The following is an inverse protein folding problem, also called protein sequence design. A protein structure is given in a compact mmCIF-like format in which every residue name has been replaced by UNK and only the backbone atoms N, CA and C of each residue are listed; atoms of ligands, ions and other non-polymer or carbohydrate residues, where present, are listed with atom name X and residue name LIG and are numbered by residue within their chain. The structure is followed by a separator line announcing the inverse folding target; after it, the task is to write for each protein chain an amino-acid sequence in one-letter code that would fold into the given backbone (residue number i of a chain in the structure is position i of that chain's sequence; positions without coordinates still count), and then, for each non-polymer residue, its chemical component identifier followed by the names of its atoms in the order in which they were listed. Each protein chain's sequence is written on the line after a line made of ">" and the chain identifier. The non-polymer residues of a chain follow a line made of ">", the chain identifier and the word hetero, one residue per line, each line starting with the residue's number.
data_IF_752085758356
#
_entry.id   IF_752085758356
#
_cell.length_a   1.000
_cell.length_b   1.000
_cell.length_c   1.000
_cell.angle_alpha   90.00
_cell.angle_beta   90.00
_cell.angle_gamma   90.00
#
_symmetry.space_group_name_H-M   'P 1'
#
loop_
_entity.id
_entity.type
_entity.pdbx_description
1 polymer ?
#
# COMPACT_ATOMS: atom_id res chain seq x y z
N UNK A 1 -13.01 17.59 21.47
CA UNK A 1 -12.86 16.13 21.50
C UNK A 1 -11.50 15.77 21.03
N UNK A 2 -11.03 14.85 21.79
CA UNK A 2 -9.30 14.33 21.87
C UNK A 2 -8.68 13.66 20.73
N UNK A 3 -7.86 13.87 19.71
CA UNK A 3 -7.51 13.90 18.21
C UNK A 3 -6.91 12.31 19.05
N UNK A 4 -6.82 11.79 17.31
CA UNK A 4 -6.11 10.55 17.12
C UNK A 4 -4.83 10.18 16.84
N UNK A 5 -3.91 9.78 17.04
CA UNK A 5 -2.76 8.96 16.40
C UNK A 5 -3.06 8.26 15.10
N UNK A 6 -2.82 8.22 13.76
CA UNK A 6 -2.32 6.97 12.81
C UNK A 6 -0.82 7.11 12.64
N UNK A 7 -0.92 6.01 12.59
CA UNK A 7 0.74 5.43 12.42
C UNK A 7 0.58 4.48 11.32
N UNK A 8 1.53 4.65 10.15
CA UNK A 8 2.05 3.52 9.42
C UNK A 8 3.55 3.17 9.23
N UNK A 9 3.50 2.08 9.49
CA UNK A 9 4.76 0.93 9.50
C UNK A 9 5.19 0.27 8.58
N UNK A 10 6.36 1.08 7.35
CA UNK A 10 6.38 0.81 6.70
C UNK A 10 8.27 -0.34 6.74
N UNK A 11 8.71 -0.96 5.49
CA UNK A 11 10.18 -1.44 5.61
C UNK A 11 11.09 -0.23 5.79
N UNK A 12 10.99 0.81 5.06
CA UNK A 12 11.63 1.64 5.22
C UNK A 12 11.76 3.27 5.98
N UNK A 13 10.63 3.04 6.12
CA UNK A 13 9.95 4.56 7.18
C UNK A 13 8.29 4.26 8.14
N UNK A 14 8.45 5.29 9.06
CA UNK A 14 7.44 5.18 9.82
C UNK A 14 6.70 6.44 9.59
N UNK A 15 5.52 6.68 9.48
CA UNK A 15 4.65 7.83 9.27
C UNK A 15 3.86 7.75 10.16
N UNK A 16 3.69 8.63 11.20
CA UNK A 16 2.70 9.17 12.44
C UNK A 16 2.04 10.40 11.95
N UNK A 17 0.98 10.43 12.53
CA UNK A 17 -0.42 11.93 12.08
C UNK A 17 -1.39 11.71 13.41
N UNK A 18 -1.00 13.29 13.68
CA UNK A 18 -2.35 13.21 14.44
C UNK A 18 -3.07 13.72 13.69
N UNK A 19 -4.15 13.69 14.36
CA UNK A 19 -5.41 13.27 13.33
C UNK A 19 -6.68 14.05 14.72
N UNK A 20 -7.57 15.01 13.87
CA UNK A 20 -8.52 15.19 14.56
C UNK A 20 -9.96 14.58 13.79
N UNK A 21 -10.98 14.17 15.06
CA UNK A 21 -12.06 13.51 14.59
C UNK A 21 -13.18 13.88 13.08
N UNK A 22 -12.82 14.72 12.36
CA UNK A 22 -13.45 15.54 11.42
C UNK A 22 -11.97 14.94 9.60
N UNK A 23 -11.17 14.10 10.57
CA UNK A 23 -9.93 13.82 9.52
C UNK A 23 -8.39 14.91 9.34
N UNK A 24 -9.05 16.16 9.84
CA UNK A 24 -8.18 16.98 10.03
C UNK A 24 -6.60 16.99 9.77
N UNK A 25 -5.63 16.66 9.69
CA UNK A 25 -3.96 16.44 9.70
C UNK A 25 -3.31 17.53 10.48
N UNK A 26 -3.46 16.89 11.80
CA UNK A 26 -2.31 18.20 13.11
C UNK A 26 -1.40 18.56 12.64
N UNK A 27 -0.77 17.64 12.81
CA UNK A 27 0.77 17.13 13.22
C UNK A 27 1.53 16.25 11.89
N UNK A 28 2.47 15.79 11.77
CA UNK A 28 2.92 14.66 11.14
C UNK A 28 4.71 14.38 11.36
N UNK A 29 4.94 13.35 11.47
CA UNK A 29 6.41 12.95 12.00
C UNK A 29 6.64 11.28 11.04
N UNK A 30 7.70 11.53 10.27
CA UNK A 30 8.39 10.45 9.81
C UNK A 30 9.61 9.88 10.07
N UNK A 31 10.01 9.05 10.30
CA UNK A 31 11.15 8.47 10.74
C UNK A 31 11.30 7.05 9.93
N UNK A 32 13.00 6.99 10.11
CA UNK A 32 13.54 5.42 9.17
C UNK A 32 12.93 4.52 10.37
N UNK A 33 12.73 3.21 9.37
CA UNK A 33 12.37 2.43 10.13
C UNK A 33 14.04 1.60 10.27
N UNK A 34 14.16 1.47 11.82
CA UNK A 34 15.38 0.06 12.20
C UNK A 34 15.39 -1.40 11.62
N UNK A 35 14.61 -1.34 10.45
CA UNK A 35 14.22 -2.73 10.01
C UNK A 35 15.06 -3.91 10.70
N UNK A 36 16.75 -3.60 10.68
CA UNK A 36 17.67 -4.60 10.78
C UNK A 36 17.75 -5.01 12.41
N UNK A 37 17.22 -4.14 13.19
CA UNK A 37 17.33 -3.66 14.66
C UNK A 37 16.29 -5.01 14.91
N UNK A 38 15.65 -4.83 14.36
CA UNK A 38 14.66 -6.40 14.79
C UNK A 38 12.85 -5.34 15.72
N UNK A 39 11.97 -6.35 15.58
CA UNK A 39 10.77 -5.95 15.94
C UNK A 39 10.37 -4.91 17.08
N UNK A 40 11.23 -4.93 18.09
CA UNK A 40 11.62 -4.40 19.70
C UNK A 40 11.91 -2.87 18.94
N UNK A 41 12.95 -2.39 18.45
CA UNK A 41 13.13 -1.02 18.11
C UNK A 41 12.37 -0.53 16.64
N UNK A 42 11.55 -1.27 15.72
CA UNK A 42 10.88 -0.93 14.94
C UNK A 42 9.93 -0.54 16.06
N UNK A 43 9.18 -1.16 16.98
CA UNK A 43 7.70 -0.67 18.11
C UNK A 43 8.19 0.43 18.67
N UNK A 44 9.69 0.91 19.31
CA UNK A 44 10.14 1.39 19.69
C UNK A 44 9.80 2.88 19.29
N UNK A 45 10.36 2.49 17.77
CA UNK A 45 10.53 4.05 16.46
C UNK A 45 9.32 4.19 16.64
N UNK A 46 7.73 3.55 16.47
CA UNK A 46 6.51 3.97 16.24
C UNK A 46 6.18 4.93 17.24
N UNK A 47 6.29 4.45 18.74
CA UNK A 47 5.98 4.81 19.93
C UNK A 47 6.69 6.56 19.88
N UNK A 48 7.99 6.33 20.02
CA UNK A 48 8.95 7.78 19.08
C UNK A 48 8.41 8.60 18.83
N UNK A 49 7.78 8.00 17.09
CA UNK A 49 6.87 9.20 16.37
C UNK A 49 5.54 9.41 16.65
N UNK A 50 4.70 8.45 17.60
CA UNK A 50 3.48 9.37 18.46
C UNK A 50 3.58 10.00 19.28
N UNK A 51 4.64 9.81 20.30
CA UNK A 51 4.95 10.86 21.27
C UNK A 51 5.65 12.21 20.70
N UNK A 52 6.48 12.32 19.81
CA UNK A 52 6.68 13.87 19.17
C UNK A 52 5.94 14.52 18.25
N UNK A 53 4.65 13.95 18.11
CA UNK A 53 3.24 14.84 17.75
C UNK A 53 3.14 15.65 18.28
N UNK A 54 3.51 15.57 20.06
CA UNK A 54 3.37 16.98 20.84
C UNK A 54 2.23 16.93 21.48
N UNK A 55 1.04 16.05 21.71
CA UNK A 55 -0.25 16.16 22.25
C UNK A 55 -0.53 14.93 22.65
N UNK A 56 -1.68 14.77 23.48
CA UNK A 56 -2.20 13.58 23.91
C UNK A 56 -3.25 13.13 22.60
N UNK A 57 -3.18 11.56 22.91
CA UNK A 57 -4.33 10.80 22.01
C UNK A 57 -5.18 9.87 22.65
N UNK A 58 -6.63 9.63 21.90
CA UNK A 58 -7.64 9.24 23.05
C UNK A 58 -7.24 7.78 22.32
N UNK A 59 -6.65 7.39 20.99
CA UNK A 59 -6.34 5.79 20.56
C UNK A 59 -5.41 6.12 19.52
N UNK A 60 -5.10 5.18 19.17
CA UNK A 60 -4.02 5.05 17.77
C UNK A 60 -4.59 3.94 17.13
N UNK A 61 -4.62 4.25 16.11
CA UNK A 61 -4.77 3.15 14.79
C UNK A 61 -2.93 3.02 13.63
N UNK A 62 -2.93 1.76 13.64
CA UNK A 62 -1.94 1.18 13.15
C UNK A 62 -1.95 0.44 11.82
N UNK A 63 -1.07 1.14 10.30
CA UNK A 63 -1.15 0.38 9.39
C UNK A 63 -0.17 -0.28 9.24
N UNK A 64 0.26 -1.26 9.05
CA UNK A 64 1.23 -2.41 9.09
C UNK A 64 1.66 -2.82 7.86
N UNK A 65 2.56 -2.84 7.48
CA UNK A 65 3.48 -4.04 6.21
C UNK A 65 3.51 -5.96 7.28
N UNK A 66 3.28 -6.51 6.00
CA UNK A 66 2.72 -7.88 6.82
C UNK A 66 1.39 -8.40 6.48
N UNK A 67 0.99 -9.76 6.82
CA UNK A 67 -0.21 -10.05 7.19
C UNK A 67 -0.37 -9.98 8.15
N UNK A 68 -1.52 -9.11 8.61
CA UNK A 68 -1.96 -8.51 10.08
C UNK A 68 -3.68 -9.28 10.35
N UNK A 69 -3.58 -9.98 11.49
CA UNK A 69 -4.67 -9.97 11.71
C UNK A 69 -5.49 -9.29 12.67
N UNK A 70 -6.31 -8.71 12.25
CA UNK A 70 -6.91 -7.85 12.98
C UNK A 70 -7.94 -7.40 14.36
N UNK A 71 -8.23 -8.97 14.52
CA UNK A 71 -8.90 -9.59 15.80
C UNK A 71 -7.99 -9.31 16.66
N UNK A 72 -6.27 -9.82 16.68
CA UNK A 72 -6.01 -9.90 17.83
C UNK A 72 -4.49 -8.73 17.65
N UNK A 73 -4.84 -7.92 16.80
CA UNK A 73 -3.31 -6.99 16.65
C UNK A 73 -1.85 -7.75 16.24
N UNK A 74 -1.91 -9.03 16.10
CA UNK A 74 -0.79 -10.08 15.74
C UNK A 74 -0.31 -9.70 14.67
N UNK A 75 0.78 -9.89 14.18
CA UNK A 75 1.29 -9.74 12.53
C UNK A 75 1.78 -11.62 12.46
N UNK A 76 0.88 -12.00 11.40
CA UNK A 76 0.81 -13.57 11.08
C UNK A 76 1.68 -13.75 9.86
N UNK A 77 2.20 -12.92 9.46
CA UNK A 77 3.25 -12.96 7.90
C UNK A 77 4.13 -11.54 7.71
N UNK A 78 5.32 -12.16 7.81
CA UNK A 78 5.91 -10.57 7.14
C UNK A 78 6.87 -11.37 6.03
N UNK A 79 7.67 -10.14 5.15
CA UNK A 79 8.61 -10.42 4.17
C UNK A 79 9.69 -9.91 4.97
N UNK A 80 11.05 -10.22 4.41
CA UNK A 80 12.38 -10.15 4.88
C UNK A 80 12.36 -8.18 4.53
N UNK A 81 11.88 -7.51 4.22
CA UNK A 81 11.28 -6.04 4.45
C UNK A 81 11.51 -5.57 6.12
N UNK A 82 11.08 -6.52 6.91
CA UNK A 82 10.96 -6.55 8.35
C UNK A 82 11.25 -7.89 8.74
N UNK A 83 12.78 -8.42 8.95
CA UNK A 83 13.40 -9.41 9.98
C UNK A 83 12.69 -9.70 10.88
N UNK A 84 12.21 -10.69 11.20
CA UNK A 84 11.55 -11.31 12.46
C UNK A 84 10.10 -10.44 13.05
N UNK A 85 9.58 -10.06 11.80
CA UNK A 85 8.13 -9.07 12.18
C UNK A 85 6.93 -10.10 12.18
N UNK A 86 7.54 -11.17 11.70
CA UNK A 86 5.92 -12.38 11.47
C UNK A 86 6.06 -12.87 12.85
N UNK A 87 5.00 -12.63 13.99
CA UNK A 87 4.68 -13.31 15.13
C UNK A 87 4.55 -12.06 16.42
N UNK A 88 4.60 -10.97 16.06
CA UNK A 88 5.11 -9.71 16.98
C UNK A 88 3.39 -9.56 17.56
N UNK A 89 3.42 -8.69 18.40
CA UNK A 89 1.73 -9.09 19.39
C UNK A 89 1.87 -7.49 19.18
N UNK A 90 1.79 -6.88 17.93
CA UNK A 90 2.06 -5.36 17.96
C UNK A 90 1.01 -4.31 18.74
N UNK A 91 -0.22 -4.67 18.77
CA UNK A 91 -1.56 -4.46 19.33
C UNK A 91 -0.89 -4.08 20.97
N UNK A 92 -0.97 -5.44 21.70
CA UNK A 92 -0.47 -5.42 22.92
C UNK A 92 0.38 -4.92 23.38
N UNK A 93 2.00 -4.47 22.58
CA UNK A 93 2.87 -4.03 23.00
C UNK A 93 3.45 -2.39 22.75
N UNK A 94 2.08 -2.06 21.57
CA UNK A 94 1.72 -0.58 21.62
C UNK A 94 0.74 -0.02 22.38
N UNK A 95 -0.04 -0.70 23.00
CA UNK A 95 -0.83 -0.52 24.02
C UNK A 95 0.20 -0.28 25.34
N UNK A 96 0.62 -1.25 25.87
CA UNK A 96 1.46 -1.12 27.14
C UNK A 96 2.66 0.24 27.27
N UNK A 97 3.20 0.49 25.82
CA UNK A 97 4.21 1.47 25.90
C UNK A 97 3.24 2.71 25.49
N UNK A 98 1.96 3.27 25.13
CA UNK A 98 1.06 3.96 25.18
C UNK A 98 0.14 4.57 25.97
N UNK A 99 -0.34 3.44 26.26
CA UNK A 99 -1.36 3.43 27.75
C UNK A 99 -2.60 3.98 27.10
N UNK A 100 -2.79 3.70 25.87
CA UNK A 100 -4.39 4.30 24.98
C UNK A 100 -4.70 2.85 24.37
N UNK A 101 -6.19 2.50 23.88
CA UNK A 101 -6.37 1.92 22.74
C UNK A 101 -5.57 1.73 21.25
N UNK A 102 -5.21 0.74 21.05
CA UNK A 102 -4.83 0.51 19.35
C UNK A 102 -5.51 -0.67 18.70
N UNK A 103 -6.14 0.21 18.09
CA UNK A 103 -6.23 -0.43 15.92
C UNK A 103 -5.37 -0.82 15.45
N UNK A 104 -5.35 -2.42 14.65
CA UNK A 104 -4.46 -2.45 13.55
C UNK A 104 -4.91 -2.97 12.60
N UNK A 105 -4.07 -2.86 11.26
CA UNK A 105 -4.43 -3.17 10.09
C UNK A 105 -3.21 -3.79 9.20
N UNK A 106 -3.87 -4.26 7.98
CA UNK A 106 -2.24 -3.94 7.08
C UNK A 106 -2.49 -2.60 6.46
N UNK A 107 -1.49 -2.42 6.03
CA UNK A 107 -0.62 -0.85 5.63
C UNK A 107 -1.82 -0.37 4.69
N UNK A 108 -2.03 -1.44 3.13
CA UNK A 108 -2.88 -1.26 2.07
C UNK A 108 -4.31 -0.87 2.46
N UNK A 109 -4.72 -1.77 3.57
CA UNK A 109 -6.10 -1.91 3.89
C UNK A 109 -6.50 -0.49 4.70
N UNK A 110 -5.27 0.12 5.55
CA UNK A 110 -5.72 1.38 6.13
C UNK A 110 -5.27 2.39 4.66
N UNK A 111 -4.75 2.24 3.82
CA UNK A 111 -4.22 3.19 2.84
C UNK A 111 -6.25 3.13 2.46
N UNK A 112 -6.83 2.04 2.00
CA UNK A 112 -7.87 2.24 1.30
C UNK A 112 -9.06 2.84 2.20
N UNK A 113 -8.86 2.83 3.66
CA UNK A 113 -9.95 3.43 4.69
C UNK A 113 -9.44 4.83 4.26
N UNK A 114 -8.35 5.35 4.36
CA UNK A 114 -7.83 6.52 3.99
C UNK A 114 -8.39 7.28 2.63
N UNK A 115 -8.78 6.60 1.50
CA UNK A 115 -8.79 6.74 0.24
C UNK A 115 -10.62 7.29 0.36
N UNK A 116 -11.02 5.69 1.16
CA UNK A 116 -12.95 6.14 1.05
C UNK A 116 -13.47 6.96 2.17
N UNK A 117 -12.24 7.98 3.35
CA UNK A 117 -12.92 8.49 4.06
C UNK A 117 -12.87 9.86 3.87
N UNK A 118 -11.37 10.37 3.64
CA UNK A 118 -12.05 11.65 2.77
C UNK A 118 -10.83 11.74 1.50
N UNK A 119 -10.55 10.92 0.49
CA UNK A 119 -9.67 11.18 -0.75
C UNK A 119 -10.59 10.63 -1.65
N UNK A 120 -9.90 9.89 -2.97
CA UNK A 120 -10.44 9.33 -3.74
C UNK A 120 -11.81 8.49 -4.06
N UNK A 121 -11.87 7.85 -2.90
CA UNK A 121 -12.89 6.75 -3.19
C UNK A 121 -14.09 7.61 -1.88
N UNK A 122 -14.20 8.10 -1.43
CA UNK A 122 -15.03 8.86 -0.67
C UNK A 122 -16.52 8.80 -1.07
N UNK A 123 -17.41 8.36 -0.65
CA UNK A 123 -18.81 7.72 -1.15
C UNK A 123 -18.93 6.75 -2.06
N UNK A 124 -17.89 6.18 -2.50
CA UNK A 124 -17.93 4.43 -2.82
C UNK A 124 -17.99 3.51 -1.99
N UNK A 125 -18.85 2.72 -2.43
CA UNK A 125 -19.10 1.66 -1.20
C UNK A 125 -18.75 -0.06 -1.68
N UNK A 126 -17.77 -0.28 -3.00
CA UNK A 126 -17.32 -1.43 -3.22
C UNK A 126 -15.88 -0.49 -4.26
N UNK A 127 -15.00 -0.89 -3.68
CA UNK A 127 -13.75 -0.22 -4.34
C UNK A 127 -12.62 -1.03 -4.01
N UNK A 128 -12.28 -1.39 -5.07
CA UNK A 128 -10.82 -2.35 -5.09
C UNK A 128 -9.44 -1.43 -5.56
N UNK A 129 -8.74 -0.89 -4.11
CA UNK A 129 -7.22 -0.20 -4.65
C UNK A 129 -6.48 -0.88 -4.05
N UNK A 130 -5.24 -0.77 -5.07
CA UNK A 130 -4.24 -1.29 -5.76
C UNK A 130 -3.11 -0.21 -5.07
N UNK A 131 -2.23 -0.57 -4.29
CA UNK A 131 -0.93 0.30 -3.94
C UNK A 131 0.54 -0.41 -4.58
N UNK A 132 1.13 0.56 -5.22
CA UNK A 132 2.62 0.04 -6.12
C UNK A 132 3.69 0.56 -5.85
N UNK A 133 4.58 0.08 -4.56
CA UNK A 133 5.65 0.74 -4.50
C UNK A 133 6.92 -0.35 -4.37
N UNK A 134 7.18 -0.40 -2.85
CA UNK A 134 8.43 -1.84 -2.70
C UNK A 134 7.51 -3.36 -3.10
N UNK A 135 6.17 -3.44 -3.03
CA UNK A 135 5.28 -4.92 -3.72
C UNK A 135 4.29 -3.83 -4.16
N UNK A 136 3.32 -4.65 -4.06
CA UNK A 136 1.95 -4.65 -4.73
C UNK A 136 0.99 -5.13 -4.10
N UNK A 137 0.22 -4.69 -3.02
CA UNK A 137 -0.56 -5.14 -2.34
C UNK A 137 -1.75 -4.53 -3.19
N UNK A 138 -3.10 -4.96 -2.11
CA UNK A 138 -4.18 -4.40 -2.99
C UNK A 138 -5.08 -4.16 -1.42
N UNK A 139 -6.27 -3.58 -1.66
CA UNK A 139 -7.69 -3.61 0.01
C UNK A 139 -8.62 -3.53 -0.97
N UNK A 140 -9.73 -4.93 -1.00
CA UNK A 140 -11.41 -4.50 -1.53
C UNK A 140 -11.96 -4.23 -0.46
N UNK A 141 -12.63 -3.06 -0.77
CA UNK A 141 -14.17 -2.89 0.32
C UNK A 141 -15.31 -3.25 -0.31
N UNK A 142 -16.07 -4.12 0.38
CA UNK A 142 -17.26 -4.12 0.16
C UNK A 142 -17.89 -3.79 1.49
N UNK A 143 -19.08 -3.03 0.72
CA UNK A 143 -20.05 -2.16 1.11
C UNK A 143 -19.18 -0.98 2.74
N UNK A 144 -18.24 -0.35 1.84
CA UNK A 144 -17.29 0.26 2.81
C UNK A 144 -16.49 -0.15 3.63
N UNK A 145 -16.49 -1.55 3.71
CA UNK A 145 -15.69 -2.34 5.09
C UNK A 145 -14.64 -3.22 4.25
N UNK A 146 -13.35 -3.30 4.98
CA UNK A 146 -12.09 -3.94 4.59
C UNK A 146 -12.89 -5.37 4.41
N UNK A 147 -12.88 -6.04 2.89
CA UNK A 147 -12.27 -7.43 3.21
C UNK A 147 -11.35 -8.05 3.32
N UNK A 148 -11.30 -8.92 4.87
CA UNK A 148 -10.02 -9.20 5.21
C UNK A 148 -9.65 -10.64 4.69
N UNK A 149 -10.71 -11.69 4.16
CA UNK A 149 -10.76 -12.81 3.93
C UNK A 149 -10.70 -13.65 5.20
N UNK A 150 -10.71 -15.15 4.89
CA UNK A 150 -10.59 -16.02 6.07
C UNK A 150 -9.25 -16.28 6.73
N UNK A 151 -8.10 -15.63 6.23
CA UNK A 151 -6.73 -15.44 6.81
C UNK A 151 -6.27 -14.11 6.91
N UNK A 152 -7.04 -13.05 6.61
CA UNK A 152 -6.22 -12.03 6.72
C UNK A 152 -5.24 -11.18 5.12
N UNK A 153 -5.57 -12.23 4.63
CA UNK A 153 -4.98 -12.46 3.13
C UNK A 153 -5.42 -12.01 1.94
N UNK A 154 -6.68 -11.73 1.87
CA UNK A 154 -7.82 -10.97 0.61
C UNK A 154 -6.65 -9.64 0.33
N UNK A 155 -6.95 -9.47 -1.02
CA UNK A 155 -6.32 -8.48 -1.29
C UNK A 155 -5.14 -8.02 -2.19
N UNK A 156 -4.30 -9.18 -1.48
CA UNK A 156 -2.72 -9.47 -2.04
C UNK A 156 -2.60 -9.76 -3.77
N UNK A 157 -2.93 -8.25 -4.38
CA UNK A 157 -2.92 -8.30 -5.79
C UNK A 157 -1.24 -8.69 -6.38
N UNK A 158 -0.25 -8.58 -5.80
CA UNK A 158 0.33 -8.38 -5.97
C UNK A 158 1.11 -10.01 -6.62
N UNK A 159 0.59 -10.79 -5.84
CA UNK A 159 0.94 -12.52 -6.02
C UNK A 159 -0.18 -12.97 -6.95
N UNK A 160 -0.56 -12.17 -8.09
CA UNK A 160 -1.81 -12.71 -9.43
C UNK A 160 -0.97 -12.84 -10.12
N UNK A 161 -0.61 -14.32 -10.82
CA UNK A 161 0.11 -14.98 -11.69
C UNK A 161 -0.86 -14.18 -13.33
N UNK A 162 0.38 -13.63 -13.96
CA UNK A 162 0.08 -13.07 -15.20
C UNK A 162 1.36 -13.68 -16.57
N UNK A 163 0.45 -13.35 -18.04
CA UNK A 163 1.05 -13.76 -19.21
C UNK A 163 2.92 -12.74 -19.37
N UNK A 164 2.30 -12.10 -18.93
CA UNK A 164 3.79 -10.79 -18.45
C UNK A 164 5.07 -11.40 -17.66
N UNK A 165 4.61 -11.24 -16.88
CA UNK A 165 5.70 -12.14 -15.35
C UNK A 165 5.92 -13.25 -15.52
N UNK A 166 5.34 -14.28 -16.91
CA UNK A 166 6.35 -15.73 -16.89
C UNK A 166 7.18 -15.91 -16.38
N UNK A 167 7.76 -16.91 -15.75
CA UNK A 167 9.19 -17.47 -15.36
C UNK A 167 9.89 -16.65 -14.48
N UNK A 168 9.14 -15.36 -14.13
CA UNK A 168 10.03 -14.20 -13.27
C UNK A 168 10.04 -15.19 -11.94
N UNK A 169 10.83 -14.67 -11.29
CA UNK A 169 10.51 -14.90 -9.71
C UNK A 169 10.05 -14.37 -8.94
N UNK A 170 9.18 -14.27 -7.93
CA UNK A 170 8.43 -13.43 -7.15
C UNK A 170 9.51 -13.35 -5.53
N UNK A 171 9.55 -12.60 -4.93
CA UNK A 171 10.21 -12.30 -3.52
C UNK A 171 9.42 -13.30 -2.03
N UNK A 172 8.25 -13.73 -2.64
CA UNK A 172 7.31 -14.93 -2.35
C UNK A 172 7.76 -15.84 -1.98
N UNK A 173 8.28 -16.35 -3.30
CA UNK A 173 8.98 -17.98 -3.71
C UNK A 173 8.21 -18.63 -5.01
N UNK A 174 7.24 -17.49 -5.08
CA UNK A 174 6.49 -18.26 -6.28
C UNK A 174 7.16 -17.49 -7.74
N UNK A 175 6.21 -17.72 -8.58
CA UNK A 175 6.69 -17.42 -10.02
C UNK A 175 5.58 -16.95 -10.85
N UNK A 176 5.79 -15.94 -11.79
CA UNK A 176 4.62 -15.13 -12.91
C UNK A 176 4.04 -13.83 -12.04
N UNK A 177 4.93 -14.07 -10.65
CA UNK A 177 3.34 -13.06 -10.43
C UNK A 177 3.71 -11.56 -10.88
N UNK A 178 3.17 -10.69 -10.87
CA UNK A 178 2.84 -8.99 -11.48
C UNK A 178 3.89 -8.39 -10.43
N UNK A 179 3.41 -8.96 -9.25
CA UNK A 179 5.03 -7.87 -8.43
C UNK A 179 6.20 -8.53 -8.70
N UNK A 180 6.37 -9.11 -9.05
CA UNK A 180 8.01 -9.70 -9.97
C UNK A 180 8.56 -8.75 -11.18
N UNK A 181 7.43 -8.15 -11.23
CA UNK A 181 7.67 -7.50 -13.03
C UNK A 181 7.27 -5.76 -12.66
N UNK A 182 6.21 -5.98 -11.87
CA UNK A 182 5.62 -3.97 -11.57
C UNK A 182 6.00 -3.39 -10.29
N UNK A 183 6.43 -3.70 -9.31
CA UNK A 183 7.16 -3.28 -8.22
C UNK A 183 8.20 -2.25 -8.75
N UNK A 184 8.41 -1.45 -8.00
CA UNK A 184 9.54 -0.57 -8.08
C UNK A 184 10.68 -1.23 -8.15
N UNK A 185 11.27 -1.66 -7.28
CA UNK A 185 12.16 -2.42 -7.32
C UNK A 185 12.72 -3.41 -8.50
N UNK A 186 11.35 -4.18 -9.16
CA UNK A 186 11.97 -4.64 -9.91
C UNK A 186 11.82 -3.84 -11.49
N UNK A 187 10.79 -2.88 -11.60
CA UNK A 187 11.49 -1.87 -12.67
C UNK A 187 12.34 -1.46 -12.61
N UNK A 188 13.18 -0.90 -11.29
CA UNK A 188 14.38 -0.53 -11.13
C UNK A 188 15.48 -1.54 -11.68
N UNK A 189 15.78 -2.68 -11.06
CA UNK A 189 15.99 -3.57 -11.78
C UNK A 189 16.07 -4.17 -13.32
N UNK A 190 15.04 -3.77 -13.69
CA UNK A 190 15.03 -4.26 -15.03
C UNK A 190 15.69 -3.08 -15.79
N UNK A 191 15.52 -1.84 -15.57
CA UNK A 191 16.50 -1.12 -16.39
C UNK A 191 17.59 -1.04 -16.54
N UNK A 192 18.04 -1.41 -15.24
CA UNK A 192 19.53 -1.48 -14.47
C UNK A 192 20.42 -2.62 -15.40
N UNK A 193 19.58 -3.57 -15.73
CA UNK A 193 20.09 -4.85 -16.26
C UNK A 193 19.94 -4.69 -17.71
N UNK A 194 19.17 -3.73 -18.48
CA UNK A 194 19.59 -3.31 -19.52
C UNK A 194 20.79 -2.40 -20.29
N UNK A 195 21.88 -1.73 -19.18
CA UNK A 195 23.16 -1.12 -19.06
C UNK A 195 22.59 0.34 -20.18
N UNK A 196 21.57 0.64 -19.99
CA UNK A 196 21.28 1.84 -20.89
C UNK A 196 21.84 3.32 -20.39
N UNK A 197 21.52 3.02 -18.88
CA UNK A 197 22.35 4.05 -18.01
C UNK A 197 22.31 3.97 -16.58
N UNK A 198 23.35 4.34 -15.76
CA UNK A 198 23.09 4.17 -14.27
C UNK A 198 22.41 5.01 -13.46
N UNK A 199 21.31 4.67 -12.67
CA UNK A 199 20.03 5.24 -12.13
C UNK A 199 19.98 4.93 -10.74
N UNK A 200 19.84 5.92 -10.04
CA UNK A 200 19.67 5.56 -7.79
C UNK A 200 18.48 5.09 -7.96
N UNK A 201 17.30 5.58 -8.96
CA UNK A 201 16.21 5.54 -8.27
C UNK A 201 15.05 5.25 -9.55
N UNK A 202 13.78 4.81 -9.23
CA UNK A 202 12.88 4.39 -10.32
C UNK A 202 12.45 6.32 -10.49
N UNK A 203 12.23 6.95 -10.01
CA UNK A 203 12.21 8.06 -10.26
C UNK A 203 12.98 8.58 -11.33
N UNK A 204 14.03 8.64 -11.35
CA UNK A 204 15.06 8.60 -12.39
C UNK A 204 14.43 8.16 -13.15
N UNK A 205 14.66 7.08 -13.70
CA UNK A 205 13.82 6.46 -14.61
C UNK A 205 12.70 6.67 -15.33
N UNK A 206 11.66 7.01 -14.52
CA UNK A 206 10.50 8.07 -15.05
C UNK A 206 11.23 9.26 -15.50
N UNK A 207 11.99 9.95 -15.05
CA UNK A 207 12.35 11.01 -15.42
C UNK A 207 13.20 11.06 -17.19
N UNK A 208 13.58 9.76 -17.24
CA UNK A 208 14.76 9.84 -18.67
C UNK A 208 13.25 9.02 -19.64
N UNK A 209 12.62 8.05 -19.03
CA UNK A 209 11.46 7.89 -20.21
C UNK A 209 10.76 9.07 -20.65
N UNK A 210 10.39 9.99 -19.68
CA UNK A 210 9.83 11.47 -20.37
C UNK A 210 10.39 12.37 -20.99
N UNK A 211 11.74 12.19 -20.90
CA UNK A 211 12.50 13.06 -21.64
C UNK A 211 12.95 12.15 -23.24
N UNK A 212 12.26 10.58 -23.42
CA UNK A 212 12.37 9.95 -24.24
C UNK A 212 13.38 8.83 -24.48
N UNK A 213 14.03 8.31 -23.29
CA UNK A 213 14.76 7.26 -23.20
C UNK A 213 13.90 5.99 -23.75
N UNK A 214 13.97 5.09 -24.91
CA UNK A 214 13.50 4.32 -25.34
C UNK A 214 12.96 2.73 -24.51
N UNK A 215 13.87 2.79 -24.04
CA UNK A 215 14.17 1.33 -22.82
C UNK A 215 13.38 2.02 -21.45
N UNK A 216 14.23 2.87 -21.18
CA UNK A 216 12.66 3.95 -19.66
C UNK A 216 11.58 3.03 -20.16
N UNK A 217 11.09 3.76 -21.05
CA UNK A 217 9.58 3.66 -21.55
C UNK A 217 9.38 2.08 -21.31
N UNK A 218 10.49 1.19 -22.32
CA UNK A 218 9.86 -0.04 -22.94
C UNK A 218 9.65 -0.70 -21.23
N UNK A 219 10.50 -0.74 -20.06
CA UNK A 219 10.74 -1.25 -19.01
C UNK A 219 9.28 -0.48 -17.79
N UNK A 220 8.61 0.40 -17.79
CA UNK A 220 7.62 1.00 -17.55
C UNK A 220 6.88 0.83 -17.95
N UNK A 221 6.63 0.29 -19.18
CA UNK A 221 5.19 -0.29 -20.15
C UNK A 221 5.03 -1.44 -19.93
N UNK A 222 6.23 -2.39 -19.53
CA UNK A 222 6.14 -3.79 -19.45
C UNK A 222 5.41 -3.91 -17.83
N UNK A 223 5.72 -3.34 -17.41
CA UNK A 223 5.45 -3.39 -15.52
C UNK A 223 3.58 -2.91 -15.91
N UNK A 224 3.86 -1.80 -16.24
CA UNK A 224 2.44 -1.35 -16.70
C UNK A 224 1.21 -2.18 -17.24
N UNK A 225 1.91 -3.09 -18.17
CA UNK A 225 0.79 -4.27 -18.77
C UNK A 225 0.23 -5.12 -18.53
N UNK A 226 1.91 -5.48 -17.37
CA UNK A 226 1.49 -6.72 -16.18
C UNK A 226 0.59 -6.39 -15.55
N UNK A 227 0.30 -5.00 -14.64
CA UNK A 227 -0.58 -5.02 -13.64
C UNK A 227 -1.83 -4.76 -14.61
N UNK A 228 -1.86 -4.30 -15.28
CA UNK A 228 -3.31 -3.94 -16.10
C UNK A 228 -3.90 -5.80 -16.18
N UNK A 229 -2.88 -6.45 -16.49
CA UNK A 229 -3.42 -8.00 -16.85
C UNK A 229 -4.09 -8.54 -15.51
N UNK A 230 -3.49 -8.02 -14.55
CA UNK A 230 -3.59 -8.49 -13.37
C UNK A 230 -5.03 -7.90 -12.75
N UNK A 231 -4.84 -6.31 -12.64
CA UNK A 231 -6.30 -5.84 -12.50
C UNK A 231 -7.56 -5.98 -13.37
N UNK A 232 -7.41 -6.22 -14.53
CA UNK A 232 -8.68 -6.65 -15.14
C UNK A 232 -9.09 -7.98 -14.92
N UNK A 233 -8.28 -8.73 -14.12
CA UNK A 233 -8.43 -10.51 -13.84
C UNK A 233 -9.28 -10.06 -12.47
N UNK A 234 -8.86 -9.48 -11.89
CA UNK A 234 -9.38 -9.05 -10.20
C UNK A 234 -10.71 -8.48 -10.58
N UNK A 235 -10.85 -7.27 -11.61
CA UNK A 235 -12.02 -6.20 -11.81
C UNK A 235 -13.43 -7.15 -12.01
N UNK A 236 -12.76 -8.28 -12.96
CA UNK A 236 -13.93 -9.33 -13.43
C UNK A 236 -14.16 -10.04 -12.32
N UNK A 237 -13.82 -10.25 -11.26
CA UNK A 237 -14.00 -11.50 -9.83
C UNK A 237 -14.93 -10.13 -8.78
N UNK A 238 -14.47 -9.55 -8.63
CA UNK A 238 -14.92 -8.28 -7.62
C UNK A 238 -16.17 -7.19 -8.22
N UNK A 239 -16.26 -6.97 -9.46
CA UNK A 239 -17.57 -5.57 -9.51
C UNK A 239 -16.98 -4.55 -8.62
N UNK A 240 -15.93 -4.16 -9.11
CA UNK A 240 -15.88 -2.34 -8.15
C UNK A 240 -16.56 -1.38 -8.54
N UNK A 241 -16.75 -0.53 -7.57
CA UNK A 241 -17.52 0.85 -8.28
C UNK A 241 -16.24 1.79 -8.74
N UNK A 242 -15.06 1.73 -8.54
CA UNK A 242 -14.25 2.34 -8.57
C UNK A 242 -12.48 1.58 -8.31
N UNK A 243 -11.66 1.54 -9.15
CA UNK A 243 -10.21 1.02 -9.05
C UNK A 243 -9.67 2.21 -8.91
N UNK A 244 -8.76 2.46 -7.27
CA UNK A 244 -7.77 3.35 -7.19
C UNK A 244 -6.74 2.46 -7.33
N UNK A 245 -5.35 3.25 -8.11
CA UNK A 245 -3.95 2.55 -8.03
C UNK A 245 -3.21 4.26 -6.98
N UNK A 246 -2.57 3.69 -6.23
CA UNK A 246 -2.06 4.04 -5.45
C UNK A 246 -0.17 3.75 -4.88
N UNK A 247 0.63 4.38 -4.36
CA UNK A 247 2.03 3.94 -4.04
C UNK A 247 2.78 4.85 -5.11
N UNK A 248 4.48 4.68 -4.52
CA UNK A 248 5.04 5.31 -5.36
C UNK A 248 5.07 5.39 -6.77
N UNK A 249 4.99 3.94 -7.31
CA UNK A 249 5.21 3.97 -8.91
C UNK A 249 3.93 4.49 -9.97
N UNK A 250 3.08 4.84 -8.82
CA UNK A 250 1.93 5.63 -9.98
C UNK A 250 2.05 6.70 -9.90
N UNK A 251 3.39 7.08 -9.78
CA UNK A 251 3.67 8.71 -9.73
C UNK A 251 5.01 9.02 -11.50
N UNK A 252 4.95 7.74 -12.15
CA UNK A 252 5.94 7.72 -12.90
C UNK A 252 5.04 7.90 -13.92
N UNK A 253 4.27 8.62 -14.20
CA UNK A 253 3.70 9.37 -15.54
C UNK A 253 2.93 8.83 -16.64
N UNK A 254 2.18 9.64 -17.64
CA UNK A 254 2.09 8.90 -18.96
C UNK A 254 2.52 7.44 -19.02
N UNK A 255 4.02 7.59 -19.34
CA UNK A 255 4.33 6.15 -20.07
C UNK A 255 4.43 5.14 -19.58
N UNK A 256 3.85 5.15 -17.82
CA UNK A 256 3.43 3.89 -17.58
C UNK A 256 1.37 4.10 -17.09
N UNK A 257 1.36 5.27 -16.87
CA UNK A 257 -0.16 4.86 -16.77
C UNK A 257 -1.39 4.33 -18.00
N UNK A 258 -0.34 5.29 -19.52
CA UNK A 258 -1.00 4.28 -20.50
C UNK A 258 -1.27 3.28 -20.99
N UNK A 259 -0.13 2.56 -20.60
CA UNK A 259 -0.19 0.97 -20.85
C UNK A 259 -0.60 0.48 -20.10
N UNK A 260 -0.83 0.50 -18.82
CA UNK A 260 -1.70 0.12 -17.65
C UNK A 260 -3.25 0.08 -17.77
N UNK A 261 -3.73 1.32 -18.20
CA UNK A 261 -5.09 1.43 -18.56
C UNK A 261 -5.43 -0.04 -19.77
N UNK A 262 -4.50 1.02 -21.14
CA UNK A 262 -4.58 -0.22 -22.28
C UNK A 262 -4.84 -2.02 -22.04
N UNK A 263 -3.83 -2.33 -20.97
CA UNK A 263 -4.36 -3.29 -20.43
C UNK A 263 -5.23 -4.20 -19.36
N UNK A 264 -5.66 -3.27 -19.08
CA UNK A 264 -6.33 -3.13 -17.69
C UNK A 264 -7.97 -3.32 -18.55
N UNK A 265 -8.13 -2.52 -19.79
CA UNK A 265 -9.49 -2.28 -20.55
C UNK A 265 -9.34 -3.52 -21.48
N UNK A 266 -8.20 -4.19 -21.70
CA UNK A 266 -8.42 -5.59 -22.63
C UNK A 266 -8.88 -6.58 -22.12
N UNK A 267 -8.73 -6.79 -20.41
CA UNK A 267 -8.94 -8.00 -19.85
C UNK A 267 -10.45 -7.56 -19.43
N UNK A 268 -11.23 -5.97 -19.40
CA UNK A 268 -12.42 -6.52 -18.89
C UNK A 268 -13.40 -6.88 -19.60
N UNK A 269 -14.29 -7.99 -19.02
CA UNK A 269 -15.67 -8.07 -19.87
C UNK A 269 -16.55 -7.15 -20.34
N UNK A 270 -17.59 -7.37 -21.35
CA UNK A 270 -18.58 -6.15 -21.42
C UNK A 270 -19.34 -5.19 -20.51
N UNK A 271 -19.54 -5.93 -19.54
CA UNK A 271 -19.99 -5.24 -18.54
C UNK A 271 -19.15 -3.79 -17.84
N UNK A 272 -18.15 -4.48 -17.73
CA UNK A 272 -17.44 -3.89 -16.64
C UNK A 272 -16.20 -2.84 -17.42
N UNK A 273 -16.46 -2.96 -18.76
CA UNK A 273 -16.19 -1.51 -19.64
C UNK A 273 -16.74 -0.25 -19.38
N UNK A 274 -15.41 0.58 -19.07
CA UNK A 274 -16.01 1.88 -18.21
C UNK A 274 -15.76 1.63 -16.64
N UNK A 275 -15.72 0.75 -15.77
CA UNK A 275 -14.70 0.70 -14.89
C UNK A 275 -13.90 1.76 -14.53
N UNK A 276 -14.13 2.84 -13.57
CA UNK A 276 -13.10 4.02 -13.39
C UNK A 276 -11.87 3.70 -12.76
N UNK A 277 -10.74 4.06 -13.25
CA UNK A 277 -9.40 3.21 -13.17
C UNK A 277 -9.27 4.96 -12.77
N UNK A 278 -8.48 5.18 -11.68
CA UNK A 278 -7.68 6.33 -11.21
C UNK A 278 -6.71 6.64 -9.87
N UNK A 279 -5.61 7.25 -10.23
CA UNK A 279 -5.28 7.32 -8.53
C UNK A 279 -5.48 7.88 -7.84
N UNK A 280 -5.31 7.70 -6.47
CA UNK A 280 -5.26 7.80 -5.19
C UNK A 280 -4.95 9.12 -4.73
N UNK A 281 -5.90 10.01 -4.09
CA UNK A 281 -6.07 11.38 -4.23
C UNK A 281 -4.62 11.93 -2.77
N UNK A 282 -4.80 10.81 -1.67
CA UNK A 282 -4.44 11.70 -0.26
C UNK A 282 -2.77 10.86 -0.20
N UNK A 283 -2.36 10.46 -1.25
CA UNK A 283 -0.71 10.19 -1.63
C UNK A 283 -0.08 9.58 -0.51
N UNK A 284 0.70 10.44 0.07
CA UNK A 284 1.62 9.38 1.15
C UNK A 284 0.91 9.78 2.59
N UNK A 285 -0.06 10.12 2.58
CA UNK A 285 -0.93 10.22 3.74
C UNK A 285 -2.07 9.53 3.87
N UNK A 286 -2.48 8.63 2.78
CA UNK A 286 -3.65 7.78 3.05
C UNK A 286 -3.53 7.33 3.81
N UNK A 287 -2.21 5.98 3.99
CA UNK A 287 -2.33 4.57 5.26
C UNK A 287 -2.63 5.46 6.41
N UNK A 288 -1.50 6.59 7.22
CA UNK A 288 -1.85 7.44 8.04
C UNK A 288 -3.39 8.40 8.57
N UNK A 289 -4.03 8.48 8.01
CA UNK A 289 -5.29 9.08 7.29
C UNK A 289 -6.36 7.49 7.68
N UNK A 290 -6.00 6.46 7.01
CA UNK A 290 -6.75 5.49 7.19
C UNK A 290 -6.90 4.84 8.57
N UNK A 291 -4.83 5.02 9.17
CA UNK A 291 -5.29 4.14 10.23
C UNK A 291 -5.85 5.55 11.63
N UNK A 292 -5.55 6.41 11.21
CA UNK A 292 -6.25 7.58 12.31
C UNK A 292 -8.00 6.69 12.31
N UNK A 293 -8.21 6.92 10.78
CA UNK A 293 -9.98 6.10 11.22
C UNK A 293 -10.60 4.47 12.08
N UNK A 294 -8.89 3.64 11.52
CA UNK A 294 -9.35 2.54 12.27
C UNK A 294 -9.41 3.11 13.84
N UNK A 295 -8.53 4.04 14.35
CA UNK A 295 -8.70 4.60 15.85
C UNK A 295 -9.45 4.80 15.90
N UNK A 296 -10.47 6.36 15.35
CA UNK A 296 -11.89 6.32 15.44
C UNK A 296 -13.01 5.41 15.50
N UNK A 297 -12.77 4.21 15.45
CA UNK A 297 -14.00 3.29 14.94
C UNK A 297 -13.55 2.41 15.92
N UNK A 298 -12.20 2.45 17.32
CA UNK A 298 -12.50 1.46 18.30
C UNK A 298 -12.82 2.42 19.16
N UNK A 299 -13.13 3.72 18.94
CA UNK A 299 -13.48 4.55 20.41
C UNK A 299 -15.23 4.60 20.11
N UNK A 300 -16.01 4.21 19.54
CA UNK A 300 -17.38 3.70 19.01
C UNK A 300 -17.82 2.20 19.99
#
# INVERSE_FOLDING_TARGET
>A
MIPVAGIDIGGTKIAAGLVAPDGTLLARRTLPTPAQDGPVAVIATAVRAVRELGAPVAAVGVGSAGVVDPGTGRIAAATDALPGWAGTELRQELEQALGVPVAIDNDVHAHALGEAWLGAAAGHRHVLLVAVGTGIGGSLLIDGQVHHGARSVAGHAGHVPVPSAAGATCTCGGTGHVEAVGSGPALLAAYRRSGSASVASLAEVSALASAGDAEARAVLALGARALGEALGGIVNMTDPELLLVGGGVSGCGPEWWEPLREAFEAELLAPLKGVELRPGLLGGDAAVLGAARLALEALL
#
